data_IF_482193684900
#
_entry.id   IF_482193684900
#
_cell.length_a   1.000
_cell.length_b   1.000
_cell.length_c   1.000
_cell.angle_alpha   90.00
_cell.angle_beta   90.00
_cell.angle_gamma   90.00
#
_symmetry.space_group_name_H-M   'P 1'
#
loop_
_entity.id
_entity.type
_entity.pdbx_description
1 polymer ?
#
# COMPACT_ATOMS: atom_id res chain seq x y z
N UNK A 1 -6.17 3.77 4.52
CA UNK A 1 -4.72 4.31 3.36
C UNK A 1 -5.00 4.25 1.93
N UNK A 2 -5.52 4.47 1.17
CA UNK A 2 -5.57 4.22 -0.05
C UNK A 2 -4.31 3.97 -1.16
N UNK A 3 -4.15 3.11 -1.21
CA UNK A 3 -3.27 2.64 -2.55
C UNK A 3 -3.19 2.12 -3.73
N UNK A 4 -3.30 3.13 -4.59
CA UNK A 4 -3.81 2.99 -6.14
C UNK A 4 -2.76 2.01 -6.82
N UNK A 5 -2.90 1.14 -7.55
CA UNK A 5 -1.73 0.35 -8.24
C UNK A 5 -1.82 0.53 -9.77
N UNK A 6 -1.10 0.65 -10.72
CA UNK A 6 -1.52 0.90 -12.19
C UNK A 6 0.01 0.09 -13.18
N UNK A 7 -0.57 -0.62 -14.11
CA UNK A 7 -0.04 -0.89 -14.76
C UNK A 7 0.06 -0.37 -16.28
N UNK A 8 0.32 -0.63 -17.25
CA UNK A 8 0.22 -0.52 -18.76
C UNK A 8 -1.61 -0.91 -19.16
N UNK A 9 -1.77 -1.51 -18.52
CA UNK A 9 -3.41 -2.29 -19.03
C UNK A 9 -4.34 -1.99 -17.64
N UNK A 10 -3.93 -1.84 -16.69
CA UNK A 10 -5.06 -2.00 -15.67
C UNK A 10 -4.59 -1.46 -14.67
N UNK A 11 -5.90 -0.87 -13.70
CA UNK A 11 -5.45 -0.44 -12.52
C UNK A 11 -6.13 -0.94 -11.39
N UNK A 12 -5.93 -0.70 -10.50
CA UNK A 12 -6.50 -1.13 -9.00
C UNK A 12 -6.28 -0.35 -8.14
N UNK A 13 -7.42 -0.35 -7.11
CA UNK A 13 -7.46 1.16 -5.48
C UNK A 13 -7.70 -0.27 -4.46
N UNK A 14 -6.67 -0.32 -3.56
CA UNK A 14 -6.58 -1.11 -2.33
C UNK A 14 -6.95 0.63 -1.45
N UNK A 15 -7.54 -0.53 -0.31
CA UNK A 15 -7.85 0.06 1.06
C UNK A 15 -7.40 -0.51 2.40
N UNK A 16 -6.00 -0.26 2.92
CA UNK A 16 -5.32 -1.23 3.49
C UNK A 16 -5.09 -0.05 4.90
N UNK A 17 -4.72 -0.83 6.39
CA UNK A 17 -4.79 -0.41 7.02
C UNK A 17 -3.00 0.27 7.25
N UNK A 18 -2.98 1.25 7.41
CA UNK A 18 -1.89 2.24 7.94
C UNK A 18 -0.36 1.37 8.46
N UNK A 19 -0.97 0.76 10.11
CA UNK A 19 -0.35 0.04 10.75
C UNK A 19 0.70 -1.37 9.84
N UNK A 20 -0.31 -2.04 9.65
CA UNK A 20 0.18 -2.85 8.20
C UNK A 20 1.31 -2.86 7.07
N UNK A 21 1.19 -1.85 6.30
CA UNK A 21 2.16 -1.04 5.86
C UNK A 21 3.23 -0.55 6.45
N UNK A 22 3.27 0.04 7.50
CA UNK A 22 4.52 0.73 8.21
C UNK A 22 4.86 -0.42 9.19
N UNK A 23 4.37 -1.24 9.82
CA UNK A 23 4.92 -2.64 9.98
C UNK A 23 6.02 -3.34 9.35
N UNK A 24 5.67 -3.58 8.08
CA UNK A 24 6.29 -4.38 7.04
C UNK A 24 7.48 -4.20 6.34
N UNK A 25 7.38 -2.56 6.03
CA UNK A 25 8.58 -1.83 5.74
C UNK A 25 8.39 -0.13 5.66
N UNK A 26 10.02 -0.50 6.22
CA UNK A 26 10.23 1.19 6.23
C UNK A 26 10.30 2.07 5.24
N UNK A 27 10.23 1.75 3.86
CA UNK A 27 9.57 2.54 2.75
C UNK A 27 8.55 3.21 2.83
N UNK A 28 7.66 1.97 3.19
CA UNK A 28 6.45 2.61 3.40
C UNK A 28 5.90 3.69 4.92
N UNK A 29 6.65 3.53 6.15
CA UNK A 29 6.73 4.48 6.75
C UNK A 29 7.27 5.95 6.66
N UNK A 30 8.59 5.39 5.86
CA UNK A 30 8.80 7.02 5.16
C UNK A 30 8.68 7.52 4.41
N UNK A 31 7.25 6.95 3.23
CA UNK A 31 5.88 8.04 2.41
C UNK A 31 5.12 8.43 3.02
N UNK A 32 5.02 7.34 4.14
CA UNK A 32 3.57 8.22 4.80
C UNK A 32 3.77 9.20 5.46
N UNK A 33 4.88 8.95 6.19
CA UNK A 33 5.34 9.98 7.20
C UNK A 33 6.24 11.18 7.11
N UNK A 34 7.07 10.70 6.06
CA UNK A 34 8.17 11.82 5.48
C UNK A 34 7.17 13.26 4.48
N UNK A 35 6.34 14.18 5.76
CA UNK A 35 6.20 14.95 5.39
C UNK A 35 5.84 15.65 3.83
N UNK A 36 5.32 15.52 2.76
CA UNK A 36 5.21 15.21 1.95
C UNK A 36 3.44 15.40 1.27
N UNK A 37 3.03 15.50 0.55
CA UNK A 37 1.05 16.05 0.38
C UNK A 37 0.25 14.80 0.43
N UNK A 38 1.16 13.32 0.40
CA UNK A 38 0.66 12.50 0.30
C UNK A 38 0.16 11.60 1.77
N UNK A 39 1.10 12.06 3.62
CA UNK A 39 0.83 12.10 4.21
C UNK A 39 -0.54 12.52 4.51
N UNK A 40 -0.81 13.60 4.06
CA UNK A 40 -2.30 14.44 4.47
C UNK A 40 -3.18 13.91 3.91
N UNK A 41 -3.00 13.25 2.68
CA UNK A 41 -4.24 12.41 1.70
C UNK A 41 -4.41 10.77 2.34
N UNK A 42 -3.27 10.46 3.10
CA UNK A 42 -3.48 9.00 3.38
C UNK A 42 -3.79 8.11 1.88
N UNK A 43 -2.56 8.85 0.74
CA UNK A 43 -2.42 8.40 -0.47
C UNK A 43 -1.56 7.65 -0.79
N UNK A 44 -0.68 6.40 -1.71
CA UNK A 44 0.33 5.84 -2.19
C UNK A 44 -0.26 5.61 -3.59
N UNK A 45 0.79 6.15 -4.63
CA UNK A 45 0.76 5.68 -5.72
C UNK A 45 1.51 4.99 -6.41
N UNK A 46 1.21 3.64 -6.77
CA UNK A 46 2.18 2.57 -7.53
C UNK A 46 2.16 2.68 -8.90
N UNK A 47 3.03 2.80 -9.91
CA UNK A 47 3.20 2.77 -11.17
C UNK A 47 4.27 1.71 -11.77
N UNK A 48 3.68 1.17 -13.12
CA UNK A 48 4.44 0.33 -13.30
C UNK A 48 4.33 -1.05 -12.46
N UNK A 49 3.48 -1.36 -12.02
CA UNK A 49 3.43 -2.48 -11.16
C UNK A 49 1.97 -3.38 -11.41
N UNK A 50 1.72 -4.66 -11.21
CA UNK A 50 0.77 -5.61 -11.62
C UNK A 50 -0.22 -5.17 -10.66
N UNK A 51 -1.46 -4.89 -10.62
CA UNK A 51 -2.51 -4.96 -8.98
C UNK A 51 -2.88 -6.37 -8.54
N UNK A 52 -2.22 -7.37 -9.29
CA UNK A 52 -3.10 -9.01 -8.50
C UNK A 52 -1.56 -9.09 -7.82
N UNK A 53 -0.15 -8.87 -8.23
CA UNK A 53 0.85 -9.20 -7.58
C UNK A 53 0.74 -7.89 -6.21
N UNK A 54 0.35 -6.95 -6.56
CA UNK A 54 0.07 -6.35 -5.08
C UNK A 54 -1.15 -6.62 -4.20
N UNK A 55 -2.28 -7.06 -5.23
CA UNK A 55 -3.09 -7.79 -4.52
C UNK A 55 -2.84 -8.66 -3.53
N UNK A 56 -1.86 -9.88 -4.00
CA UNK A 56 -1.26 -11.01 -3.14
C UNK A 56 -0.51 -10.48 -2.00
N UNK A 57 0.20 -9.27 -2.50
CA UNK A 57 1.21 -8.80 -1.15
C UNK A 57 0.22 -8.23 0.15
N UNK A 58 -0.97 -7.81 -0.42
CA UNK A 58 -1.85 -7.92 0.66
C UNK A 58 -2.72 -8.46 1.16
N UNK A 59 -2.85 -9.23 0.65
CA UNK A 59 -3.27 -10.86 1.66
C UNK A 59 -2.47 -11.28 2.18
N UNK A 60 -1.02 -11.76 1.92
CA UNK A 60 -0.24 -11.90 3.17
C UNK A 60 0.25 -10.97 4.01
N UNK A 61 0.28 -9.07 3.87
CA UNK A 61 -0.34 -8.53 5.16
C UNK A 61 -0.99 -8.96 6.37
N UNK A 62 -2.36 -8.92 5.80
CA UNK A 62 -3.37 -9.30 6.30
C UNK A 62 -3.55 -10.80 6.38
N UNK A 63 -3.03 -11.80 6.39
CA UNK A 63 -3.13 -13.66 7.11
C UNK A 63 -1.81 -13.51 7.61
N UNK A 64 -0.53 -12.91 7.75
CA UNK A 64 0.38 -13.02 8.50
C UNK A 64 0.49 -12.23 9.76
N UNK A 65 -0.05 -11.02 9.49
CA UNK A 65 -0.25 -10.06 10.60
C UNK A 65 -1.79 -10.12 11.69
N UNK A 66 -2.46 -11.09 10.87
CA UNK A 66 -3.75 -11.97 11.03
C UNK A 66 -3.48 -12.45 12.17
N UNK A 67 -3.07 -12.14 13.36
CA UNK A 67 -3.83 -12.45 15.09
C UNK A 67 -5.22 -11.80 15.33
N UNK A 68 -6.58 -12.26 14.21
CA UNK A 68 -7.51 -11.99 14.37
C UNK A 68 -8.37 -13.37 15.85
#
# INVERSE_FOLDING_TARGET
IRVTVSSTEDEKTFFIHEGLLCQESEKFVRQLKGGFKEAVDKAIEIHDEDPNHFGFFVRYLYDYNGKF
#
